data_IF_485415474957
#
_entry.id   IF_485415474957
#
_cell.length_a   1.000
_cell.length_b   1.000
_cell.length_c   1.000
_cell.angle_alpha   90.00
_cell.angle_beta   90.00
_cell.angle_gamma   90.00
#
_symmetry.space_group_name_H-M   'P 1'
#
loop_
_entity.id
_entity.type
_entity.pdbx_description
1 polymer ?
#
# COMPACT_ATOMS: atom_id res chain seq x y z
N UNK A 1 -55.48 -48.50 44.43
CA UNK A 1 -55.21 -47.30 45.68
C UNK A 1 -54.70 -46.14 44.88
N UNK A 2 -55.13 -45.16 45.35
CA UNK A 2 -54.63 -43.57 45.43
C UNK A 2 -53.53 -43.14 44.33
N UNK A 3 -53.79 -42.53 43.40
CA UNK A 3 -54.01 -41.49 42.82
C UNK A 3 -52.94 -40.32 43.71
N UNK A 4 -52.78 -39.62 43.16
CA UNK A 4 -52.16 -37.66 42.68
C UNK A 4 -51.09 -37.65 41.86
N UNK A 5 -51.41 -37.27 40.79
CA UNK A 5 -51.47 -35.21 40.25
C UNK A 5 -51.12 -34.53 41.37
N UNK A 6 -50.12 -33.93 40.65
CA UNK A 6 -49.99 -32.43 40.75
C UNK A 6 -49.08 -31.84 39.57
N UNK A 7 -49.86 -31.15 38.72
CA UNK A 7 -49.86 -30.19 38.38
C UNK A 7 -48.16 -29.22 37.61
N UNK A 8 -48.20 -28.86 36.05
CA UNK A 8 -47.40 -27.85 35.69
C UNK A 8 -47.57 -26.92 36.06
N UNK A 9 -46.18 -26.09 36.75
CA UNK A 9 -45.79 -24.56 36.73
C UNK A 9 -45.05 -24.30 36.08
N UNK A 10 -45.54 -23.55 34.89
CA UNK A 10 -45.15 -22.92 33.99
C UNK A 10 -44.28 -21.55 35.01
N UNK A 11 -42.75 -21.96 35.36
CA UNK A 11 -42.11 -20.76 35.98
C UNK A 11 -41.97 -20.07 34.41
N UNK A 12 -42.43 -18.70 34.32
CA UNK A 12 -42.05 -17.31 33.66
C UNK A 12 -41.09 -17.09 34.10
N UNK A 13 -39.63 -17.34 33.42
CA UNK A 13 -38.01 -16.95 33.05
C UNK A 13 -38.23 -15.48 32.68
N UNK A 14 -38.43 -14.16 33.87
CA UNK A 14 -37.76 -13.29 33.63
C UNK A 14 -36.45 -13.54 33.00
N UNK A 15 -36.40 -13.44 31.50
CA UNK A 15 -34.96 -13.47 31.10
C UNK A 15 -34.62 -11.86 30.85
N UNK A 16 -33.32 -12.31 31.30
CA UNK A 16 -32.56 -11.00 31.28
C UNK A 16 -32.38 -10.44 30.22
N UNK A 17 -32.69 -9.15 29.63
CA UNK A 17 -32.35 -8.57 28.61
C UNK A 17 -31.17 -8.87 27.76
N UNK A 18 -31.28 -9.98 26.96
CA UNK A 18 -28.94 -9.90 26.30
C UNK A 18 -28.64 -8.77 26.11
N UNK A 19 -27.45 -8.55 26.31
CA UNK A 19 -26.61 -7.37 26.75
C UNK A 19 -26.42 -7.72 25.15
N UNK A 20 -26.82 -6.71 24.06
CA UNK A 20 -26.56 -6.41 22.84
C UNK A 20 -25.22 -7.06 22.26
N UNK A 21 -24.46 -7.27 21.33
CA UNK A 21 -23.37 -8.01 21.04
C UNK A 21 -22.59 -7.01 21.28
N UNK A 22 -20.97 -6.42 21.74
CA UNK A 22 -20.44 -5.89 21.77
C UNK A 22 -20.13 -5.14 19.89
N UNK A 23 -20.41 -3.59 19.63
CA UNK A 23 -20.20 -3.24 18.68
C UNK A 23 -18.78 -3.67 17.65
N UNK A 24 -18.40 -4.00 16.65
CA UNK A 24 -17.43 -4.60 15.64
C UNK A 24 -16.50 -3.78 15.37
N UNK A 25 -15.07 -3.62 15.41
CA UNK A 25 -14.27 -2.27 15.68
C UNK A 25 -14.31 -2.06 14.13
N UNK A 26 -14.09 -1.27 13.55
CA UNK A 26 -14.16 -0.43 11.78
C UNK A 26 -15.59 -0.64 10.81
N UNK A 27 -16.71 -1.08 11.67
CA UNK A 27 -17.97 -1.25 11.52
C UNK A 27 -18.73 -0.47 12.50
N UNK A 28 -19.45 -0.65 13.28
CA UNK A 28 -20.20 0.43 14.31
C UNK A 28 -19.55 0.99 15.79
N UNK A 29 -18.14 0.11 15.58
CA UNK A 29 -17.58 1.27 16.54
C UNK A 29 -16.24 1.19 16.21
N UNK A 30 -15.72 2.61 16.23
CA UNK A 30 -14.19 2.62 15.84
C UNK A 30 -13.27 1.54 15.69
N UNK A 31 -12.25 1.76 14.95
CA UNK A 31 -10.71 0.97 14.75
C UNK A 31 -9.96 1.87 15.57
N UNK A 32 -8.85 1.11 15.55
CA UNK A 32 -7.98 2.09 16.77
C UNK A 32 -7.29 2.94 15.79
N UNK A 33 -7.50 3.32 14.95
CA UNK A 33 -7.74 4.39 13.81
C UNK A 33 -8.81 5.59 13.77
N UNK A 34 -9.43 5.13 14.42
CA UNK A 34 -10.74 6.24 14.26
C UNK A 34 -11.57 5.80 13.86
N UNK A 35 -11.71 4.55 12.50
CA UNK A 35 -12.60 4.56 11.25
C UNK A 35 -14.14 3.50 12.03
N UNK A 36 -14.73 3.78 10.73
CA UNK A 36 -16.16 3.47 10.54
C UNK A 36 -16.12 3.17 9.70
N UNK A 37 -17.29 2.04 9.10
CA UNK A 37 -18.21 2.12 7.60
C UNK A 37 -17.13 1.43 7.16
N UNK A 38 -16.31 0.94 7.26
CA UNK A 38 -15.24 -0.27 6.58
C UNK A 38 -15.69 -1.26 5.69
N UNK A 39 -16.66 -1.99 6.48
CA UNK A 39 -17.17 -3.03 5.62
C UNK A 39 -18.48 -2.19 4.72
N UNK A 40 -18.17 -0.96 3.96
CA UNK A 40 -19.28 -0.25 3.00
C UNK A 40 -18.24 0.06 2.03
N UNK A 41 -17.21 0.04 1.79
CA UNK A 41 -16.07 0.19 0.78
C UNK A 41 -16.25 -0.65 -0.53
N UNK A 42 -17.09 -0.06 -1.36
CA UNK A 42 -17.49 -0.16 -3.06
C UNK A 42 -18.89 -0.46 -2.96
N UNK A 43 -19.70 -0.58 -1.90
CA UNK A 43 -20.71 -1.31 -1.84
C UNK A 43 -21.85 -0.69 -3.01
N UNK A 44 -21.85 0.60 -3.13
CA UNK A 44 -22.50 1.68 -3.55
C UNK A 44 -22.56 1.70 -5.37
N UNK A 45 -21.01 1.23 -5.71
CA UNK A 45 -20.27 1.87 -7.01
C UNK A 45 -20.98 1.24 -8.02
N UNK A 46 -21.80 1.63 -9.33
CA UNK A 46 -22.47 1.57 -10.09
C UNK A 46 -21.81 1.88 -11.65
N UNK A 47 -20.52 2.34 -11.36
CA UNK A 47 -19.99 3.16 -12.92
C UNK A 47 -19.16 1.88 -14.19
N UNK A 48 -19.31 0.79 -13.48
CA UNK A 48 -19.24 -0.62 -14.78
C UNK A 48 -20.78 -1.17 -14.21
N UNK A 49 -21.64 -1.08 -15.46
CA UNK A 49 -22.60 -1.96 -15.48
C UNK A 49 -22.62 -3.68 -15.48
N UNK A 50 -20.99 -4.16 -15.89
CA UNK A 50 -20.92 -5.44 -15.87
C UNK A 50 -20.17 -6.02 -14.03
N UNK A 51 -20.82 -4.94 -13.25
CA UNK A 51 -20.17 -5.39 -11.80
C UNK A 51 -21.37 -5.05 -11.21
N UNK A 52 -22.01 -5.92 -10.49
CA UNK A 52 -22.78 -5.67 -8.98
C UNK A 52 -22.18 -6.11 -8.12
N UNK A 53 -21.94 -5.30 -7.07
CA UNK A 53 -21.38 -5.07 -5.48
C UNK A 53 -22.75 -5.80 -4.93
N UNK A 54 -22.17 -7.14 -4.07
CA UNK A 54 -23.65 -7.44 -3.37
C UNK A 54 -23.17 -7.67 -1.76
N UNK A 55 -21.75 -8.05 -1.39
CA UNK A 55 -21.60 -7.95 0.05
C UNK A 55 -20.18 -7.22 -0.25
N UNK A 56 -19.63 -6.90 1.19
CA UNK A 56 -18.17 -6.25 1.34
C UNK A 56 -17.85 -7.22 3.06
N UNK A 57 -17.26 -7.88 3.46
CA UNK A 57 -17.10 -8.09 4.70
C UNK A 57 -15.41 -7.66 5.02
N UNK A 58 -15.45 -6.77 6.15
CA UNK A 58 -13.97 -6.13 7.20
C UNK A 58 -13.66 -7.62 7.66
N UNK A 59 -12.72 -8.59 6.97
CA UNK A 59 -11.81 -9.25 7.37
C UNK A 59 -10.85 -9.40 8.33
N UNK A 60 -10.39 -8.18 8.41
CA UNK A 60 -9.18 -7.63 9.52
C UNK A 60 -9.01 -5.93 9.43
N UNK A 61 -8.78 -6.12 10.34
CA UNK A 61 -8.17 -3.92 10.81
C UNK A 61 -6.94 -3.88 11.62
N UNK A 62 -6.28 -4.81 11.05
CA UNK A 62 -4.98 -4.80 12.04
C UNK A 62 -4.19 -3.72 11.22
N UNK A 63 -2.58 -3.55 10.65
CA UNK A 63 -1.97 -2.07 10.14
C UNK A 63 -2.59 -1.62 9.23
N UNK A 64 -3.31 -2.28 8.15
CA UNK A 64 -4.41 -2.02 7.35
C UNK A 64 -5.27 -3.20 6.56
N UNK A 65 -6.37 -2.40 6.20
CA UNK A 65 -7.61 -2.89 5.94
C UNK A 65 -7.49 -3.91 5.01
N UNK A 66 -8.15 -5.34 5.35
CA UNK A 66 -8.69 -6.08 4.55
C UNK A 66 -9.72 -6.58 4.08
N UNK A 67 -10.39 -6.80 2.85
CA UNK A 67 -11.69 -7.10 2.87
C UNK A 67 -12.26 -8.04 1.37
N UNK A 68 -12.98 -8.87 2.28
CA UNK A 68 -13.28 -9.89 0.80
C UNK A 68 -15.17 -9.10 0.44
N UNK A 69 -14.48 -9.40 -0.98
CA UNK A 69 -16.12 -9.06 -1.62
C UNK A 69 -16.98 -9.65 -2.39
N UNK A 70 -17.73 -9.82 -2.24
CA UNK A 70 -18.53 -10.66 -3.31
C UNK A 70 -19.25 -9.86 -4.42
N UNK A 71 -19.50 -10.04 -5.55
CA UNK A 71 -19.85 -9.56 -6.20
C UNK A 71 -20.55 -10.42 -7.65
N UNK A 72 -21.39 -10.14 -8.31
CA UNK A 72 -21.94 -10.36 -9.70
C UNK A 72 -20.90 -9.89 -10.83
N UNK A 73 -20.63 -10.57 -11.73
CA UNK A 73 -19.52 -9.68 -12.88
C UNK A 73 -20.38 -10.83 -14.21
N UNK A 74 -20.53 -9.89 -14.88
CA UNK A 74 -21.21 -10.23 -16.46
C UNK A 74 -19.85 -10.63 -17.39
N UNK A 75 -19.55 -11.66 -17.64
CA UNK A 75 -18.64 -11.95 -18.56
C UNK A 75 -18.86 -11.62 -19.97
N UNK A 76 -17.94 -11.95 -21.14
CA UNK A 76 -18.14 -11.03 -22.24
C UNK A 76 -19.28 -11.59 -23.22
N UNK A 77 -19.72 -12.87 -23.02
CA UNK A 77 -20.49 -13.50 -23.28
C UNK A 77 -21.72 -13.38 -22.91
N UNK A 78 -21.80 -12.36 -22.13
CA UNK A 78 -23.47 -11.52 -21.48
C UNK A 78 -23.54 -12.85 -20.31
N UNK A 79 -23.10 -13.54 -19.96
CA UNK A 79 -23.22 -14.53 -18.73
C UNK A 79 -22.93 -13.70 -17.78
N UNK A 80 -23.82 -14.04 -16.52
CA UNK A 80 -23.57 -13.72 -14.93
C UNK A 80 -22.50 -14.79 -13.91
N UNK A 81 -21.75 -14.37 -13.25
CA UNK A 81 -20.89 -15.26 -12.42
C UNK A 81 -20.76 -14.57 -11.20
N UNK A 82 -21.27 -14.90 -9.98
CA UNK A 82 -21.19 -14.88 -8.24
C UNK A 82 -19.75 -14.73 -8.51
N UNK A 83 -18.67 -13.58 -8.04
CA UNK A 83 -17.63 -14.29 -7.69
C UNK A 83 -17.20 -13.36 -6.42
N UNK A 84 -15.56 -13.99 -5.18
CA UNK A 84 -15.26 -13.21 -4.82
C UNK A 84 -13.98 -12.91 -4.70
N UNK A 85 -13.44 -11.96 -4.06
CA UNK A 85 -11.99 -11.88 -3.86
C UNK A 85 -12.24 -10.70 -2.78
N UNK A 86 -10.32 -11.30 -2.29
CA UNK A 86 -9.95 -10.22 -0.69
C UNK A 86 -8.94 -9.21 -1.38
N UNK A 87 -9.30 -8.26 -0.84
CA UNK A 87 -8.45 -7.12 -1.35
C UNK A 87 -7.87 -6.35 0.46
N UNK A 88 -6.47 -5.98 0.11
CA UNK A 88 -5.88 -5.75 1.08
C UNK A 88 -5.47 -4.38 0.64
N UNK A 89 -6.09 -3.28 1.88
CA UNK A 89 -5.85 -1.42 1.60
C UNK A 89 -4.92 -1.06 2.49
N UNK A 90 -3.67 -0.96 1.85
CA UNK A 90 -3.11 -0.08 2.76
C UNK A 90 -2.73 1.83 2.53
N UNK A 91 -3.56 2.14 1.56
CA UNK A 91 -4.12 3.15 1.13
C UNK A 91 -2.56 3.37 -0.42
N UNK A 92 -2.58 4.94 -0.70
CA UNK A 92 -1.78 4.85 -2.05
C UNK A 92 -0.65 5.63 -1.50
N UNK A 93 0.46 5.90 -2.18
CA UNK A 93 1.73 6.34 -1.93
C UNK A 93 2.59 6.77 -3.16
N UNK A 94 3.44 7.12 -2.97
CA UNK A 94 4.40 8.32 -3.80
C UNK A 94 5.83 7.77 -3.79
N UNK A 95 6.41 7.42 -4.97
CA UNK A 95 7.75 7.55 -4.70
C UNK A 95 8.80 8.54 -5.68
N UNK A 96 10.02 8.22 -5.79
CA UNK A 96 10.59 9.20 -6.04
C UNK A 96 11.86 8.48 -6.90
N UNK A 97 12.48 8.83 -7.88
CA UNK A 97 13.80 8.67 -8.12
C UNK A 97 14.89 10.06 -8.24
N UNK A 98 15.66 10.26 -7.65
CA UNK A 98 16.44 11.00 -7.47
C UNK A 98 17.86 11.14 -8.39
N UNK A 99 18.10 12.23 -9.37
CA UNK A 99 19.33 12.38 -10.31
C UNK A 99 20.31 12.68 -10.12
N UNK A 100 21.60 12.75 -10.65
CA UNK A 100 22.44 13.82 -10.96
C UNK A 100 23.01 13.90 -12.82
N UNK A 101 22.59 14.24 -13.51
CA UNK A 101 22.70 13.90 -14.75
C UNK A 101 24.32 14.45 -15.17
N UNK A 102 25.09 15.49 -14.31
CA UNK A 102 26.46 15.72 -14.72
C UNK A 102 27.39 14.00 -14.14
N UNK A 103 26.78 13.67 -13.02
CA UNK A 103 27.86 12.66 -12.18
C UNK A 103 27.41 11.15 -13.10
N UNK A 104 26.05 10.80 -13.44
CA UNK A 104 25.27 10.22 -13.89
C UNK A 104 25.06 8.95 -13.08
N UNK A 105 24.63 9.97 -11.85
CA UNK A 105 24.41 8.71 -10.67
C UNK A 105 22.72 9.16 -10.13
N UNK A 106 21.79 7.92 -9.80
CA UNK A 106 20.72 7.76 -8.86
C UNK A 106 21.14 8.06 -7.50
N UNK A 107 20.04 8.61 -6.82
CA UNK A 107 19.95 8.23 -4.93
C UNK A 107 18.90 7.06 -5.01
N UNK A 108 19.32 5.93 -4.37
CA UNK A 108 18.51 4.68 -3.94
C UNK A 108 18.72 5.06 -2.52
N UNK A 109 17.73 3.99 -1.39
CA UNK A 109 17.61 3.84 -0.24
C UNK A 109 17.55 2.06 -0.37
N UNK A 110 18.55 1.33 1.18
CA UNK A 110 18.88 -0.08 1.02
C UNK A 110 17.78 -0.03 2.39
N UNK A 111 16.72 -0.85 2.67
CA UNK A 111 16.05 -0.84 3.70
C UNK A 111 15.37 -2.54 3.89
N UNK A 112 15.37 -3.13 5.14
CA UNK A 112 15.20 -4.24 5.43
C UNK A 112 13.37 -4.58 5.09
N UNK A 113 12.83 -5.77 4.48
CA UNK A 113 11.63 -5.89 3.85
C UNK A 113 11.16 -6.73 4.58
N UNK A 114 10.60 -7.55 5.47
CA UNK A 114 9.89 -8.62 6.24
C UNK A 114 9.06 -9.36 5.34
N UNK A 115 8.46 -8.72 3.86
CA UNK A 115 7.42 -10.07 3.21
C UNK A 115 8.38 -10.41 2.23
N UNK A 116 9.74 -9.52 1.81
CA UNK A 116 10.24 -10.17 0.89
C UNK A 116 11.19 -11.31 1.46
N UNK A 117 11.48 -10.60 2.94
CA UNK A 117 12.63 -12.13 3.52
C UNK A 117 12.24 -13.39 3.24
N UNK A 118 10.77 -13.37 4.18
CA UNK A 118 9.83 -14.62 4.05
C UNK A 118 9.41 -14.99 3.17
N UNK A 119 9.79 -14.58 1.96
CA UNK A 119 9.30 -15.09 0.46
C UNK A 119 10.78 -15.19 -0.30
N UNK A 120 11.59 -15.62 0.18
CA UNK A 120 12.80 -16.33 -0.56
C UNK A 120 14.15 -15.00 -1.08
N UNK A 121 13.72 -14.10 -0.08
CA UNK A 121 15.00 -12.36 -0.59
C UNK A 121 16.52 -13.02 0.45
N UNK A 122 17.58 -13.08 -0.10
CA UNK A 122 18.28 -13.67 0.85
C UNK A 122 18.57 -13.32 2.15
N UNK A 123 18.64 -11.92 2.27
CA UNK A 123 18.82 -10.79 3.03
C UNK A 123 17.55 -10.54 3.98
N UNK A 124 16.40 -10.29 3.47
CA UNK A 124 15.76 -9.24 2.75
C UNK A 124 15.79 -7.69 3.04
N UNK A 125 17.09 -7.49 2.45
CA UNK A 125 17.76 -6.01 2.41
C UNK A 125 17.21 -5.56 0.93
N UNK A 126 16.15 -4.80 0.30
CA UNK A 126 15.77 -4.47 -0.65
C UNK A 126 16.47 -2.97 -0.93
N UNK A 127 16.95 -2.76 -2.38
CA UNK A 127 17.73 -1.53 -2.66
C UNK A 127 16.37 -0.91 -3.56
N UNK A 128 15.62 -0.02 -3.08
CA UNK A 128 14.37 1.12 -3.75
C UNK A 128 14.75 2.34 -3.63
N UNK A 129 13.70 2.87 -5.14
CA UNK A 129 13.59 4.01 -4.79
C UNK A 129 12.69 4.54 -3.65
N UNK A 130 13.23 5.87 -2.72
CA UNK A 130 12.41 6.85 -1.85
C UNK A 130 11.00 6.48 -2.36
N UNK A 131 10.63 6.16 -1.22
CA UNK A 131 8.84 6.26 -1.23
C UNK A 131 7.86 5.93 0.14
N UNK A 132 6.68 6.38 0.54
CA UNK A 132 6.06 6.14 1.37
C UNK A 132 4.49 6.45 0.88
N UNK A 133 3.68 6.48 1.87
CA UNK A 133 2.35 6.60 2.08
C UNK A 133 1.85 8.07 1.93
N UNK A 134 0.56 8.31 1.13
CA UNK A 134 0.14 9.72 1.35
C UNK A 134 -0.06 10.08 2.96
N UNK A 135 -0.75 9.24 3.51
CA UNK A 135 -1.02 9.64 4.96
C UNK A 135 -2.04 10.97 4.88
N UNK A 136 -2.90 10.98 3.78
CA UNK A 136 -3.80 12.04 3.93
C UNK A 136 -3.55 13.50 3.24
N UNK A 137 -1.99 13.65 2.51
CA UNK A 137 -1.39 14.20 1.80
C UNK A 137 -1.60 14.32 0.59
N UNK A 138 -1.39 15.52 -0.32
CA UNK A 138 -1.29 15.15 -2.01
C UNK A 138 -0.06 14.30 -1.95
N UNK A 139 0.56 13.87 -3.38
CA UNK A 139 1.66 12.97 -4.19
C UNK A 139 2.70 14.26 -3.89
N UNK A 140 2.85 15.23 -4.07
CA UNK A 140 3.63 15.66 -3.98
C UNK A 140 4.34 16.09 -2.41
N UNK A 141 3.31 16.38 -1.71
CA UNK A 141 3.79 17.07 -0.58
C UNK A 141 4.22 15.37 0.46
N UNK A 142 3.50 14.31 0.80
CA UNK A 142 3.97 13.10 0.70
C UNK A 142 5.03 12.72 0.16
N UNK A 143 5.93 12.81 -1.27
CA UNK A 143 7.52 12.95 -1.66
C UNK A 143 8.57 13.58 -1.72
N UNK A 144 8.23 14.44 -0.86
CA UNK A 144 8.87 15.51 -0.50
C UNK A 144 9.33 15.72 1.00
N UNK A 145 7.92 15.27 1.91
CA UNK A 145 8.59 14.84 3.21
C UNK A 145 9.22 13.13 3.15
N UNK A 146 9.03 12.01 2.64
CA UNK A 146 9.08 10.99 2.53
C UNK A 146 11.15 11.57 1.87
N UNK A 147 11.52 12.04 1.01
CA UNK A 147 12.52 12.21 0.25
C UNK A 147 13.98 12.89 1.48
N UNK A 148 13.28 14.12 2.14
CA UNK A 148 13.53 14.75 3.38
C UNK A 148 14.11 13.58 4.03
N UNK A 149 13.56 12.67 4.78
CA UNK A 149 13.27 12.01 5.79
C UNK A 149 14.64 10.78 5.90
N UNK A 150 13.76 9.83 4.33
CA UNK A 150 14.13 8.59 4.10
C UNK A 150 15.80 9.28 3.29
N UNK A 151 15.94 10.41 2.42
CA UNK A 151 17.46 10.44 1.42
C UNK A 151 18.17 11.65 1.91
N UNK A 152 17.45 12.80 2.98
CA UNK A 152 18.33 13.39 3.85
C UNK A 152 17.97 14.74 2.66
N UNK A 153 17.46 14.58 1.61
CA UNK A 153 17.69 15.71 0.35
C UNK A 153 16.08 16.81 0.41
N UNK A 154 16.40 18.10 0.37
CA UNK A 154 15.19 18.31 0.11
C UNK A 154 15.11 18.82 -1.74
N UNK A 155 14.06 18.54 -1.92
CA UNK A 155 13.96 18.13 -3.66
C UNK A 155 13.02 19.64 -3.97
N UNK A 156 13.76 19.96 -5.39
CA UNK A 156 13.28 21.14 -6.08
C UNK A 156 12.24 20.49 -7.07
N UNK A 157 12.31 21.35 -7.86
CA UNK A 157 11.36 20.86 -9.22
C UNK A 157 10.84 19.19 -9.20
N UNK A 158 9.45 18.69 -9.17
CA UNK A 158 9.26 17.61 -9.16
C UNK A 158 8.78 17.16 -11.00
N UNK A 159 9.33 16.01 -11.66
CA UNK A 159 8.53 15.42 -12.76
C UNK A 159 8.26 14.31 -12.32
N UNK A 160 6.37 14.22 -12.26
CA UNK A 160 5.41 13.50 -12.57
C UNK A 160 5.71 12.76 -14.01
N UNK A 161 6.02 11.32 -13.53
CA UNK A 161 6.20 10.24 -14.23
C UNK A 161 5.01 9.48 -15.25
N UNK A 162 4.50 8.56 -14.03
CA UNK A 162 3.37 8.19 -14.25
C UNK A 162 2.37 7.56 -12.94
N UNK A 163 1.24 7.45 -13.18
CA UNK A 163 0.74 6.50 -11.82
C UNK A 163 0.69 5.22 -12.15
N UNK A 164 0.56 4.39 -11.40
CA UNK A 164 0.73 2.72 -11.38
C UNK A 164 -0.06 2.25 -10.00
N UNK A 165 -0.79 0.86 -10.75
CA UNK A 165 -1.17 0.31 -9.61
C UNK A 165 0.00 -1.46 -9.71
N UNK A 166 0.28 -1.51 -8.42
CA UNK A 166 0.97 -1.94 -8.68
C UNK A 166 1.13 -4.15 -8.47
N UNK A 167 -0.03 -4.26 -7.87
CA UNK A 167 -0.52 -5.40 -7.57
C UNK A 167 -1.89 -5.46 -7.61
N UNK A 168 -2.83 -5.12 -8.99
CA UNK A 168 -4.32 -5.04 -9.00
C UNK A 168 -4.56 -6.44 -8.85
N UNK A 169 -4.13 -7.63 -8.43
CA UNK A 169 -4.75 -8.58 -8.01
C UNK A 169 -5.53 -8.76 -6.84
N UNK A 170 -5.17 -8.07 -6.04
CA UNK A 170 -5.17 -8.37 -4.41
C UNK A 170 -5.12 -7.33 -3.53
N UNK A 171 -4.43 -5.86 -3.90
CA UNK A 171 -3.54 -4.86 -3.38
C UNK A 171 -4.34 -3.87 -3.89
N UNK A 172 -5.08 -2.61 -3.23
CA UNK A 172 -5.54 -1.35 -4.14
C UNK A 172 -5.06 -0.48 -4.26
N UNK A 173 -3.40 -0.22 -3.93
CA UNK A 173 -2.36 0.82 -4.33
C UNK A 173 -2.33 0.83 -5.56
N UNK A 174 -2.33 2.32 -5.40
CA UNK A 174 -1.50 3.14 -6.15
C UNK A 174 -0.08 3.49 -6.05
N UNK A 175 0.92 4.35 -6.70
CA UNK A 175 1.59 4.76 -6.25
C UNK A 175 1.38 5.82 -7.64
N UNK A 176 1.93 7.18 -7.03
CA UNK A 176 2.68 8.10 -7.41
C UNK A 176 4.18 8.09 -7.93
N UNK A 177 4.07 8.38 -9.39
CA UNK A 177 6.00 8.31 -9.74
C UNK A 177 6.57 9.37 -10.03
N UNK A 178 7.56 9.86 -9.01
CA UNK A 178 8.06 11.00 -9.51
C UNK A 178 9.56 10.90 -9.98
N UNK A 179 10.58 12.07 -10.33
CA UNK A 179 11.67 12.06 -10.66
C UNK A 179 12.22 13.94 -10.25
N UNK A 180 13.44 13.65 -9.53
CA UNK A 180 14.01 15.68 -9.36
C UNK A 180 15.48 15.36 -9.58
N UNK A 181 15.89 16.14 -10.44
CA UNK A 181 17.16 16.44 -10.12
C UNK A 181 17.51 17.11 -8.73
N UNK A 182 18.82 16.70 -8.29
CA UNK A 182 19.98 17.02 -7.06
C UNK A 182 20.95 17.13 -7.26
N UNK A 183 21.59 17.96 -6.47
CA UNK A 183 23.22 18.00 -6.01
C UNK A 183 23.52 18.00 -5.18
N UNK A 184 24.73 18.18 -4.41
CA UNK A 184 25.36 17.64 -3.23
C UNK A 184 24.99 19.04 -1.82
N UNK A 185 24.06 20.10 -2.72
CA UNK A 185 23.88 21.68 -1.89
C UNK A 185 22.15 21.16 -1.54
N UNK A 186 21.44 20.29 -1.87
CA UNK A 186 19.99 19.82 -1.47
C UNK A 186 20.29 18.97 -0.55
N UNK A 187 21.37 18.00 -0.03
CA UNK A 187 21.64 17.05 0.70
C UNK A 187 21.81 18.04 2.31
N UNK A 188 20.48 17.91 2.87
CA UNK A 188 20.42 19.06 4.03
C UNK A 188 20.57 18.22 4.88
N UNK A 189 20.32 16.42 5.28
CA UNK A 189 20.46 15.93 6.25
C UNK A 189 21.25 14.67 5.74
N UNK A 190 22.02 13.10 6.40
CA UNK A 190 22.29 12.18 6.52
C UNK A 190 21.71 11.04 5.73
N UNK A 191 19.86 11.83 5.64
CA UNK A 191 18.99 10.52 5.59
C UNK A 191 19.05 9.39 6.60
N UNK A 192 18.06 8.43 6.57
CA UNK A 192 18.15 6.86 7.19
C UNK A 192 16.59 6.95 8.11
N UNK A 193 15.64 7.57 7.49
CA UNK A 193 14.11 7.47 8.05
C UNK A 193 14.15 8.29 9.79
N UNK A 194 13.22 7.73 9.83
CA UNK A 194 12.66 8.16 11.19
C UNK A 194 13.06 6.81 12.33
N UNK A 195 13.99 7.12 13.11
CA UNK A 195 14.19 6.48 14.07
C UNK A 195 13.25 5.85 14.99
N UNK A 196 12.47 6.78 15.67
CA UNK A 196 11.55 6.65 16.31
C UNK A 196 9.97 5.71 15.60
N UNK A 197 10.05 5.28 14.35
CA UNK A 197 9.35 4.64 13.39
C UNK A 197 9.72 2.78 13.18
N UNK A 198 11.33 2.77 13.88
CA UNK A 198 12.09 1.88 13.97
C UNK A 198 12.50 1.46 12.40
N UNK A 199 13.10 2.61 11.39
CA UNK A 199 13.44 2.50 10.50
C UNK A 199 14.86 2.49 10.50
N UNK A 200 15.36 1.91 9.74
CA UNK A 200 16.92 1.61 9.54
C UNK A 200 17.30 1.78 8.19
N UNK A 201 17.37 2.81 7.46
CA UNK A 201 17.86 3.01 6.12
C UNK A 201 19.07 3.24 5.49
N UNK A 202 20.09 2.80 4.74
CA UNK A 202 21.12 2.95 3.92
C UNK A 202 20.75 3.69 2.81
N UNK A 203 21.16 4.95 2.85
CA UNK A 203 21.43 5.97 1.39
C UNK A 203 22.43 5.41 0.68
N UNK A 204 22.36 5.08 -0.44
CA UNK A 204 22.98 4.67 -1.81
C UNK A 204 23.27 5.68 -2.75
N UNK A 205 24.16 6.19 -3.37
CA UNK A 205 24.46 6.65 -4.49
C UNK A 205 25.24 6.05 -5.53
N UNK A 206 24.66 5.80 -6.68
CA UNK A 206 25.22 4.91 -7.56
C UNK A 206 24.97 5.26 -9.23
N UNK A 207 25.96 4.73 -9.77
CA UNK A 207 25.89 5.03 -11.56
C UNK A 207 24.63 4.20 -11.79
N UNK A 208 24.19 5.33 -12.77
CA UNK A 208 22.86 4.56 -13.32
C UNK A 208 22.98 3.10 -14.09
N UNK A 209 23.85 3.27 -14.59
CA UNK A 209 24.96 1.64 -15.36
C UNK A 209 24.82 0.67 -14.20
N UNK A 210 25.28 1.03 -13.61
CA UNK A 210 25.66 0.12 -12.57
C UNK A 210 24.57 -0.42 -11.74
N UNK A 211 23.08 0.81 -11.56
CA UNK A 211 21.93 0.44 -11.02
C UNK A 211 21.09 -0.05 -12.02
N UNK A 212 21.77 -0.30 -13.35
CA UNK A 212 20.39 -1.29 -14.80
C UNK A 212 21.28 -2.50 -14.57
N UNK A 213 22.62 -2.55 -13.67
CA UNK A 213 23.74 -3.75 -13.79
C UNK A 213 22.46 -4.51 -12.38
N UNK A 214 22.48 -3.88 -11.61
CA UNK A 214 21.94 -4.46 -10.41
C UNK A 214 20.59 -5.22 -10.72
N UNK A 215 19.65 -4.30 -11.44
CA UNK A 215 19.38 -4.77 -12.01
C UNK A 215 18.61 -5.91 -12.67
N UNK A 216 19.50 -6.50 -13.78
CA UNK A 216 19.84 -7.48 -14.43
C UNK A 216 20.23 -8.47 -13.70
N UNK A 217 20.80 -8.57 -12.78
CA UNK A 217 21.79 -9.35 -11.59
C UNK A 217 21.09 -9.71 -10.59
N UNK A 218 19.64 -9.53 -10.30
CA UNK A 218 19.12 -9.49 -9.26
C UNK A 218 18.97 -8.70 -7.67
N UNK A 219 20.18 -7.73 -7.93
CA UNK A 219 20.52 -7.13 -6.27
C UNK A 219 19.37 -6.04 -6.55
N UNK A 220 18.78 -5.56 -7.42
CA UNK A 220 17.77 -4.74 -7.53
C UNK A 220 16.43 -5.60 -7.91
N UNK A 221 15.86 -6.12 -7.23
CA UNK A 221 14.51 -7.00 -7.07
C UNK A 221 13.04 -6.21 -6.99
N UNK A 222 12.77 -4.61 -6.80
CA UNK A 222 11.62 -4.05 -6.27
C UNK A 222 11.07 -3.34 -7.68
N UNK A 223 9.63 -3.18 -7.96
CA UNK A 223 9.40 -3.51 -9.40
C UNK A 223 9.23 -1.75 -9.27
N UNK A 224 8.83 -0.87 -8.61
CA UNK A 224 8.82 0.85 -8.83
C UNK A 224 10.34 1.42 -8.96
N UNK A 225 11.36 0.54 -8.87
CA UNK A 225 12.52 1.01 -8.61
C UNK A 225 13.34 0.99 -9.90
N UNK A 226 12.28 -0.55 -10.96
CA UNK A 226 12.89 -1.23 -12.09
C UNK A 226 12.06 -0.40 -12.84
N UNK A 227 11.13 0.53 -12.95
CA UNK A 227 10.36 1.12 -13.56
C UNK A 227 10.62 2.47 -13.89
N UNK A 228 11.54 2.95 -12.37
CA UNK A 228 11.90 4.47 -12.51
C UNK A 228 13.36 4.07 -13.27
N UNK A 229 14.48 3.65 -12.77
CA UNK A 229 15.60 3.26 -13.82
C UNK A 229 15.22 3.14 -15.35
N UNK A 230 14.32 2.35 -15.44
CA UNK A 230 14.13 2.00 -16.72
C UNK A 230 13.66 3.09 -17.69
N UNK A 231 12.52 4.01 -17.08
CA UNK A 231 11.67 5.11 -17.32
C UNK A 231 13.18 6.21 -17.55
N UNK A 232 14.35 6.45 -16.46
CA UNK A 232 14.79 7.00 -16.70
C UNK A 232 16.44 7.30 -17.75
N UNK A 233 16.27 5.94 -18.01
CA UNK A 233 17.22 5.62 -19.50
C UNK A 233 16.31 5.81 -21.37
N UNK A 234 15.52 5.45 -21.05
CA UNK A 234 14.64 5.23 -21.93
C UNK A 234 13.69 6.33 -22.79
N UNK A 235 13.37 7.30 -21.80
CA UNK A 235 12.55 8.98 -21.67
C UNK A 235 13.05 10.03 -20.85
N UNK A 236 13.98 9.73 -19.95
CA UNK A 236 14.32 10.45 -18.76
C UNK A 236 15.53 11.00 -18.99
N UNK A 237 16.26 11.10 -17.72
CA UNK A 237 17.47 12.42 -17.80
C UNK A 237 18.64 11.81 -18.51
N UNK A 238 18.43 10.34 -18.82
CA UNK A 238 19.88 9.88 -19.24
C UNK A 238 19.87 9.01 -20.29
N UNK A 239 18.46 8.98 -20.90
CA UNK A 239 18.35 8.72 -22.67
C UNK A 239 19.39 9.33 -23.34
N UNK A 240 19.63 8.29 -24.37
CA UNK A 240 20.83 8.47 -25.39
C UNK A 240 20.61 10.00 -26.33
N UNK A 241 21.57 10.30 -26.22
CA UNK A 241 21.53 12.02 -27.31
C UNK A 241 20.80 12.72 -25.97
N UNK A 242 20.58 12.76 -24.45
CA UNK A 242 20.24 13.98 -23.96
C UNK A 242 21.03 14.78 -23.64
#
# INVERSE_FOLDING_TARGET
MLQQDQSDEVRAGTGTPATPPPGRPGIDVPDHRGRTGLDRAGRDLTRNPRVVVRDVELVSTGWHVLRRTTFDYQHADGRWSRQQRETYDRGDGATILLHDVRRRTVLLSRRFRYPAYVNDHPDGMLVEAAAGLLDGNDPEAAIRRETAEELGVDVGELTHVFDAYMSPGSVTERLHFYAAPYTARDRTGPGGGLSAEGEDIEVLEVDVDEALAMVRDGRIADGKTIMLLQWAVLEGPFRAGA
#
